data_IF_394165710363
#
_entry.id   IF_394165710363
#
_cell.length_a   1.000
_cell.length_b   1.000
_cell.length_c   1.000
_cell.angle_alpha   90.00
_cell.angle_beta   90.00
_cell.angle_gamma   90.00
#
_symmetry.space_group_name_H-M   'P 1'
#
loop_
_entity.id
_entity.type
_entity.pdbx_description
1 polymer ?
#
# COMPACT_ATOMS: atom_id res chain seq x y z
N UNK A 1 -22.12 -14.15 -21.49
CA UNK A 1 -21.73 -14.64 -22.38
C UNK A 1 -20.37 -14.21 -22.90
N UNK A 2 -19.78 -12.71 -22.86
CA UNK A 2 -18.53 -12.39 -24.02
C UNK A 2 -17.22 -12.76 -22.64
N UNK A 3 -17.73 -13.04 -21.52
CA UNK A 3 -16.75 -13.09 -20.76
C UNK A 3 -15.68 -14.61 -20.87
N UNK A 4 -16.34 -15.51 -21.29
CA UNK A 4 -16.09 -16.61 -21.48
C UNK A 4 -15.00 -16.73 -22.92
N UNK A 5 -15.81 -15.61 -23.88
CA UNK A 5 -14.97 -15.73 -25.09
C UNK A 5 -13.92 -15.02 -25.07
N UNK A 6 -13.70 -14.05 -23.96
CA UNK A 6 -12.33 -13.45 -23.89
C UNK A 6 -11.22 -14.23 -23.08
N UNK A 7 -11.81 -15.63 -22.17
CA UNK A 7 -10.84 -16.26 -21.58
C UNK A 7 -10.50 -17.25 -22.41
N UNK A 8 -11.63 -17.78 -23.59
CA UNK A 8 -11.06 -18.77 -24.34
C UNK A 8 -10.11 -18.04 -25.58
N UNK A 9 -9.98 -16.78 -25.92
CA UNK A 9 -9.52 -16.15 -26.21
C UNK A 9 -8.43 -15.25 -26.18
N UNK A 10 -7.98 -16.40 -25.06
CA UNK A 10 -6.31 -15.78 -24.43
C UNK A 10 -6.21 -14.21 -24.01
N UNK A 11 -7.31 -13.59 -23.26
CA UNK A 11 -7.14 -12.13 -23.02
C UNK A 11 -5.92 -12.34 -22.40
N UNK A 12 -4.65 -11.10 -22.13
CA UNK A 12 -3.71 -10.85 -20.92
C UNK A 12 -4.21 -10.15 -20.22
N UNK A 13 -4.80 -9.05 -20.53
CA UNK A 13 -5.18 -8.11 -19.81
C UNK A 13 -6.86 -7.46 -19.55
N UNK A 14 -7.45 -7.93 -18.77
CA UNK A 14 -8.96 -7.50 -18.05
C UNK A 14 -9.05 -6.74 -17.09
N UNK A 15 -10.03 -5.90 -17.63
CA UNK A 15 -10.31 -4.59 -16.49
C UNK A 15 -11.45 -4.66 -16.44
N UNK A 16 -12.29 -4.54 -15.25
CA UNK A 16 -13.89 -4.80 -15.72
C UNK A 16 -13.93 -3.56 -14.56
N UNK A 17 -15.28 -2.59 -14.62
CA UNK A 17 -15.84 -1.88 -14.30
C UNK A 17 -16.81 -1.90 -13.97
N UNK A 18 -17.71 -2.17 -13.12
CA UNK A 18 -19.18 -1.92 -12.68
C UNK A 18 -19.43 -0.88 -12.00
N UNK A 19 -20.38 -0.58 -11.94
CA UNK A 19 -21.19 0.77 -11.66
C UNK A 19 -21.79 0.96 -10.55
N UNK A 20 -21.33 -0.39 -9.68
CA UNK A 20 -21.42 -0.34 -8.12
C UNK A 20 -22.48 -0.10 -7.63
N UNK A 21 -23.48 -0.86 -8.31
CA UNK A 21 -25.19 -0.80 -8.09
C UNK A 21 -25.61 -2.26 -8.20
N UNK A 22 -25.28 -2.77 -8.48
CA UNK A 22 -25.45 -4.65 -8.40
C UNK A 22 -24.57 -5.54 -7.39
N UNK A 23 -24.72 -6.09 -6.91
CA UNK A 23 -23.32 -6.88 -6.07
C UNK A 23 -23.63 -8.34 -7.52
N UNK A 24 -22.15 -8.01 -7.95
CA UNK A 24 -22.21 -8.47 -9.67
C UNK A 24 -20.59 -9.34 -8.79
N UNK A 25 -21.22 -10.76 -8.90
CA UNK A 25 -20.62 -12.00 -8.78
C UNK A 25 -20.10 -12.48 -10.38
N UNK A 26 -18.90 -12.46 -10.43
CA UNK A 26 -17.37 -12.86 -11.16
C UNK A 26 -17.87 -13.80 -11.48
N UNK A 27 -17.93 -14.77 -13.04
CA UNK A 27 -17.84 -16.07 -13.61
C UNK A 27 -16.52 -16.48 -12.87
N UNK A 28 -16.50 -17.73 -12.61
CA UNK A 28 -15.38 -18.68 -11.76
C UNK A 28 -14.45 -19.10 -12.50
N UNK A 29 -14.49 -18.60 -14.13
CA UNK A 29 -13.78 -18.99 -15.13
C UNK A 29 -12.57 -18.03 -15.67
N UNK A 30 -12.99 -16.70 -14.99
CA UNK A 30 -11.95 -15.48 -15.08
C UNK A 30 -11.01 -16.15 -13.84
N UNK A 31 -10.82 -16.64 -12.81
CA UNK A 31 -10.16 -17.15 -11.48
C UNK A 31 -9.51 -17.86 -11.77
N UNK A 32 -9.48 -19.06 -13.05
CA UNK A 32 -9.11 -20.26 -14.03
C UNK A 32 -8.20 -19.83 -15.18
N UNK A 33 -8.67 -18.47 -15.13
CA UNK A 33 -7.22 -18.05 -16.66
C UNK A 33 -5.92 -18.65 -16.27
N UNK A 34 -5.19 -19.12 -17.36
CA UNK A 34 -4.04 -19.38 -17.38
C UNK A 34 -3.46 -18.77 -18.48
N UNK A 35 -4.13 -17.31 -18.46
CA UNK A 35 -3.44 -16.15 -19.92
C UNK A 35 -3.46 -14.89 -19.18
N UNK A 36 -4.24 -14.65 -18.25
CA UNK A 36 -4.24 -13.36 -17.72
C UNK A 36 -3.11 -12.98 -17.18
N UNK A 37 -2.22 -12.00 -17.90
CA UNK A 37 -1.09 -11.12 -16.83
C UNK A 37 -1.87 -10.22 -16.22
N UNK A 38 -2.46 -9.21 -16.22
CA UNK A 38 -3.01 -8.08 -15.71
C UNK A 38 -4.94 -8.48 -15.05
N UNK A 39 -4.69 -8.45 -13.99
CA UNK A 39 -6.46 -8.27 -13.42
C UNK A 39 -6.73 -7.06 -12.63
N UNK A 40 -7.86 -6.44 -13.52
CA UNK A 40 -8.04 -5.31 -12.46
C UNK A 40 -9.89 -5.21 -12.30
N UNK A 41 -9.97 -5.36 -11.26
CA UNK A 41 -11.82 -5.36 -10.43
C UNK A 41 -11.66 -4.03 -9.90
N UNK A 42 -13.27 -3.88 -10.78
CA UNK A 42 -13.50 -2.23 -9.41
C UNK A 42 -15.00 -2.88 -9.08
N UNK A 43 -15.76 -2.34 -8.20
CA UNK A 43 -16.71 -2.35 -7.65
C UNK A 43 -17.93 -3.55 -7.96
N UNK A 44 -16.88 -4.77 -7.15
CA UNK A 44 -17.41 -6.26 -7.33
C UNK A 44 -17.27 -6.59 -6.05
N UNK A 45 -18.13 -8.10 -5.88
CA UNK A 45 -18.01 -8.55 -4.88
C UNK A 45 -17.11 -10.31 -4.55
N UNK A 46 -16.28 -10.03 -4.13
CA UNK A 46 -15.41 -11.51 -3.82
C UNK A 46 -15.91 -12.27 -2.92
N UNK A 47 -17.04 -13.25 -3.55
CA UNK A 47 -17.69 -14.45 -2.83
C UNK A 47 -16.18 -15.27 -2.61
N UNK A 48 -16.28 -16.34 -1.31
CA UNK A 48 -15.60 -17.39 -0.88
C UNK A 48 -15.41 -18.41 -2.40
N UNK A 49 -14.06 -18.63 -3.21
CA UNK A 49 -13.88 -19.23 -4.52
C UNK A 49 -12.35 -20.29 -4.11
N UNK A 50 -13.25 -21.52 -3.62
CA UNK A 50 -11.94 -22.52 -3.30
C UNK A 50 -10.81 -23.23 -4.41
N UNK A 51 -11.63 -22.41 -5.15
CA UNK A 51 -10.52 -23.03 -6.44
C UNK A 51 -9.63 -21.89 -7.09
N UNK A 52 -9.05 -20.81 -6.97
CA UNK A 52 -8.46 -19.67 -7.86
C UNK A 52 -6.91 -20.47 -8.04
N UNK A 53 -6.87 -20.15 -9.54
CA UNK A 53 -5.60 -21.36 -10.24
C UNK A 53 -5.14 -20.15 -11.47
N UNK A 54 -4.73 -18.78 -11.18
CA UNK A 54 -3.93 -17.84 -12.20
C UNK A 54 -2.32 -17.41 -12.66
N UNK A 55 -2.21 -19.00 -12.59
CA UNK A 55 -0.78 -19.42 -13.09
C UNK A 55 0.21 -18.05 -14.07
N UNK A 56 0.07 -17.71 -14.65
CA UNK A 56 0.14 -15.93 -15.05
C UNK A 56 0.02 -14.69 -14.73
N UNK A 57 -0.88 -14.66 -13.77
CA UNK A 57 -1.52 -13.35 -13.22
C UNK A 57 0.27 -12.85 -12.35
N UNK A 58 0.29 -11.46 -12.81
CA UNK A 58 1.46 -10.48 -12.88
C UNK A 58 1.33 -9.45 -11.90
N UNK A 59 0.06 -8.75 -12.14
CA UNK A 59 -0.97 -7.78 -11.46
C UNK A 59 -2.02 -7.99 -11.23
N UNK A 60 -2.19 -7.52 -10.07
CA UNK A 60 -4.09 -7.70 -9.23
C UNK A 60 -4.75 -6.68 -8.65
N UNK A 61 -4.98 -5.95 -9.16
CA UNK A 61 -5.67 -4.59 -8.95
C UNK A 61 -7.10 -4.79 -8.43
N UNK A 62 -7.25 -4.21 -6.67
CA UNK A 62 -8.81 -4.69 -6.38
C UNK A 62 -9.56 -3.38 -6.06
N UNK A 63 -10.02 -2.58 -6.48
CA UNK A 63 -10.92 -1.03 -5.87
C UNK A 63 -12.18 -0.98 -5.87
N UNK A 64 -12.31 -0.96 -4.73
CA UNK A 64 -13.95 -0.87 -3.95
C UNK A 64 -14.40 -2.00 -4.17
N UNK A 65 -13.52 -3.34 -3.80
CA UNK A 65 -13.75 -4.80 -4.17
C UNK A 65 -14.49 -5.11 -2.72
N UNK A 66 -15.84 -5.69 -2.37
CA UNK A 66 -16.28 -6.15 -1.27
C UNK A 66 -15.93 -7.40 -0.97
N UNK A 67 -15.70 -8.34 0.42
CA UNK A 67 -15.19 -9.87 0.54
C UNK A 67 -14.82 -9.54 1.80
N UNK A 68 -15.00 -11.21 2.46
CA UNK A 68 -13.96 -11.46 3.58
C UNK A 68 -12.80 -11.54 3.40
N UNK A 69 -12.04 -11.50 4.27
CA UNK A 69 -10.51 -11.47 4.41
C UNK A 69 -9.92 -12.89 4.10
N UNK A 70 -11.12 -13.99 4.31
CA UNK A 70 -10.53 -15.11 3.48
C UNK A 70 -10.74 -15.51 1.79
N UNK A 71 -11.52 -14.94 1.79
CA UNK A 71 -11.95 -13.85 -0.21
C UNK A 71 -10.86 -13.45 -0.47
N UNK A 72 -10.06 -12.50 -0.14
CA UNK A 72 -8.96 -12.30 -0.51
C UNK A 72 -7.80 -12.67 -0.38
N UNK A 73 -7.73 -13.77 0.87
CA UNK A 73 -6.55 -14.53 1.23
C UNK A 73 -6.32 -15.42 0.05
N UNK A 74 -7.49 -16.06 -0.69
CA UNK A 74 -7.99 -17.41 -1.26
C UNK A 74 -7.34 -16.73 -2.81
N UNK A 75 -7.90 -15.68 -3.26
CA UNK A 75 -7.53 -15.09 -4.54
C UNK A 75 -6.29 -14.74 -4.47
N UNK A 76 -5.41 -14.31 -3.49
CA UNK A 76 -4.39 -13.94 -3.75
C UNK A 76 -3.27 -15.53 -3.68
N UNK A 77 -3.53 -16.16 -2.52
CA UNK A 77 -2.81 -17.34 -2.65
C UNK A 77 -2.82 -18.55 -4.49
N UNK A 78 -3.71 -17.75 -4.90
CA UNK A 78 -4.27 -18.71 -6.24
C UNK A 78 -2.99 -17.94 -7.33
N UNK A 79 -2.59 -17.07 -6.98
CA UNK A 79 -1.11 -16.27 -7.78
C UNK A 79 0.05 -16.29 -6.95
N UNK A 80 0.37 -17.49 -8.01
CA UNK A 80 1.29 -17.80 -7.38
C UNK A 80 2.79 -16.81 -8.08
N UNK A 81 2.72 -16.36 -8.90
CA UNK A 81 3.55 -15.27 -9.84
C UNK A 81 3.08 -14.41 -9.21
N UNK A 82 2.07 -13.41 -8.56
CA UNK A 82 2.05 -12.02 -8.35
C UNK A 82 2.78 -11.42 -8.21
N UNK A 83 3.32 -10.17 -8.88
CA UNK A 83 4.35 -9.32 -8.20
C UNK A 83 3.69 -7.78 -8.03
N UNK A 84 2.53 -7.39 -8.49
CA UNK A 84 2.19 -6.35 -7.97
C UNK A 84 0.93 -6.74 -7.11
N UNK A 85 0.43 -6.39 -6.19
CA UNK A 85 -0.95 -6.28 -5.96
C UNK A 85 -1.51 -4.87 -5.60
N UNK A 86 -2.42 -4.44 -5.93
CA UNK A 86 -3.02 -3.00 -5.39
C UNK A 86 -4.68 -3.29 -4.36
N UNK A 87 -4.91 -2.83 -3.39
CA UNK A 87 -5.91 -2.71 -2.65
C UNK A 87 -6.32 -1.59 -2.69
N UNK A 88 -7.78 -0.75 -3.13
CA UNK A 88 -8.06 -0.13 -2.49
C UNK A 88 -9.69 -0.29 -2.37
N UNK A 89 -9.99 0.14 -1.23
CA UNK A 89 -11.36 0.25 -0.47
C UNK A 89 -11.32 -0.69 -0.24
N UNK A 90 -11.49 -1.56 1.13
CA UNK A 90 -12.15 -2.44 1.83
C UNK A 90 -13.68 -2.20 2.20
N UNK A 91 -15.44 -2.41 2.19
CA UNK A 91 -15.82 -2.06 2.26
C UNK A 91 -17.12 -3.14 3.47
N UNK A 92 -16.15 -3.82 4.13
CA UNK A 92 -16.76 -4.18 5.04
C UNK A 92 -15.90 -4.49 6.78
N UNK A 93 -16.61 -3.64 7.82
CA UNK A 93 -15.94 -3.25 8.65
C UNK A 93 -15.74 -4.38 9.83
N UNK A 94 -14.57 -4.67 10.45
CA UNK A 94 -14.14 -5.30 11.66
C UNK A 94 -13.53 -6.40 10.89
N UNK A 95 -13.19 -6.89 9.46
CA UNK A 95 -12.41 -7.84 8.42
C UNK A 95 -10.88 -7.53 9.02
N UNK A 96 -10.78 -8.82 9.59
CA UNK A 96 -8.96 -8.97 9.87
C UNK A 96 -8.28 -9.40 8.48
N UNK A 97 -7.66 -8.61 7.41
CA UNK A 97 -7.13 -8.86 6.42
C UNK A 97 -5.59 -9.41 6.73
N UNK A 98 -5.07 -10.37 6.25
CA UNK A 98 -4.19 -10.98 6.73
C UNK A 98 -3.02 -11.56 4.78
N UNK A 99 -2.45 -10.65 4.30
CA UNK A 99 -1.80 -10.47 3.34
C UNK A 99 -0.45 -11.63 3.08
N UNK A 100 -0.83 -12.81 2.62
CA UNK A 100 0.27 -13.21 2.54
C UNK A 100 0.57 -13.88 0.86
N UNK A 101 1.85 -13.17 1.05
CA UNK A 101 2.21 -13.73 -0.65
C UNK A 101 3.70 -13.80 -0.56
N UNK A 102 4.38 -15.39 -1.30
CA UNK A 102 6.06 -14.74 -1.29
C UNK A 102 6.20 -14.67 -2.46
N UNK A 103 5.09 -14.36 -3.63
CA UNK A 103 6.04 -13.49 -4.98
C UNK A 103 5.49 -11.95 -5.42
N UNK A 104 4.61 -11.66 -3.89
CA UNK A 104 4.67 -9.89 -4.39
C UNK A 104 5.97 -9.21 -4.08
N UNK A 105 5.89 -8.22 -4.94
CA UNK A 105 7.27 -7.30 -4.86
C UNK A 105 7.03 -5.83 -4.30
N UNK A 106 5.47 -5.47 -4.78
CA UNK A 106 4.92 -4.11 -4.73
C UNK A 106 3.66 -4.00 -4.32
N UNK A 107 3.31 -3.80 -3.12
CA UNK A 107 2.57 -3.55 -2.56
C UNK A 107 1.89 -2.08 -2.28
N UNK A 108 0.53 -1.98 -2.68
CA UNK A 108 -0.54 -0.79 -2.71
C UNK A 108 -1.86 -1.16 -1.64
N UNK A 109 -1.87 -0.20 -0.71
CA UNK A 109 -2.82 -0.24 -0.06
C UNK A 109 -3.63 0.87 0.30
N UNK A 110 -4.96 0.55 0.14
CA UNK A 110 -5.54 2.43 0.81
C UNK A 110 -6.91 2.03 1.40
N UNK A 111 -7.21 2.43 2.01
CA UNK A 111 -8.51 2.28 3.12
C UNK A 111 -9.15 3.49 3.19
N UNK A 112 -10.47 3.58 3.11
CA UNK A 112 -11.23 4.88 3.56
C UNK A 112 -11.87 4.61 4.82
N UNK A 113 -11.87 3.23 5.74
CA UNK A 113 -12.04 3.41 6.79
C UNK A 113 -11.47 2.88 7.93
N UNK A 114 -11.24 3.35 9.07
CA UNK A 114 -10.93 3.21 10.17
C UNK A 114 -11.25 2.16 11.24
N UNK A 115 -10.24 1.00 11.86
CA UNK A 115 -10.99 -0.23 12.27
C UNK A 115 -10.50 -1.51 11.57
N UNK A 116 -10.10 -1.51 10.29
CA UNK A 116 -9.07 -2.82 10.09
C UNK A 116 -8.02 -2.79 10.55
N UNK A 117 -7.81 -4.33 11.19
CA UNK A 117 -6.27 -5.23 11.29
C UNK A 117 -5.80 -5.52 9.89
N UNK A 118 -4.90 -5.05 9.53
CA UNK A 118 -4.24 -5.53 8.48
C UNK A 118 -3.00 -5.91 8.33
N UNK A 119 -2.74 -7.26 8.48
CA UNK A 119 -1.15 -7.81 8.71
C UNK A 119 -0.75 -8.55 7.26
N UNK A 120 0.53 -8.15 7.14
CA UNK A 120 1.41 -8.51 5.99
C UNK A 120 2.43 -9.46 6.03
N UNK A 121 2.56 -10.50 5.20
CA UNK A 121 3.59 -11.60 5.21
C UNK A 121 3.81 -11.73 3.85
N UNK A 122 4.82 -10.73 3.83
CA UNK A 122 5.22 -10.71 2.19
C UNK A 122 7.16 -10.98 2.03
N UNK A 123 7.57 -11.46 2.26
CA UNK A 123 8.75 -11.93 2.73
C UNK A 123 9.71 -10.99 1.10
N UNK A 124 9.05 -11.61 -0.09
CA UNK A 124 9.68 -10.75 -1.11
C UNK A 124 9.44 -9.20 -1.72
N UNK A 125 8.25 -8.77 -0.75
CA UNK A 125 7.79 -7.10 -0.78
C UNK A 125 9.29 -6.38 -0.64
N UNK A 126 9.57 -5.51 -1.83
CA UNK A 126 10.18 -3.94 -1.68
C UNK A 126 9.82 -3.15 -1.83
N UNK A 127 8.72 -2.88 -1.99
CA UNK A 127 8.19 -1.44 -2.68
C UNK A 127 6.64 -1.28 -1.34
N UNK A 128 6.34 -0.39 -0.70
CA UNK A 128 4.69 -0.51 -0.07
C UNK A 128 4.03 0.44 0.49
N UNK A 129 3.04 1.21 -0.83
CA UNK A 129 2.44 2.42 -0.69
C UNK A 129 1.33 1.70 0.15
N UNK A 130 1.20 3.02 1.40
CA UNK A 130 0.20 2.92 2.51
C UNK A 130 -0.46 3.96 2.50
N UNK A 131 -2.10 3.95 3.03
CA UNK A 131 -2.54 5.28 3.74
C UNK A 131 -3.26 4.74 4.91
N UNK A 132 -3.22 3.77 5.32
CA UNK A 132 -3.73 3.01 6.51
C UNK A 132 -2.09 1.97 7.29
N UNK A 133 -2.42 1.87 8.94
CA UNK A 133 -1.74 1.11 9.50
C UNK A 133 -1.76 0.17 9.25
N UNK A 134 -0.57 -0.51 9.08
CA UNK A 134 -0.46 -2.17 9.01
C UNK A 134 0.16 -2.65 9.97
N UNK A 135 0.63 -3.91 10.30
CA UNK A 135 0.98 -5.06 10.74
C UNK A 135 2.12 -5.83 10.09
N UNK A 136 3.44 -5.61 10.09
CA UNK A 136 4.62 -6.16 9.16
C UNK A 136 4.71 -7.42 9.88
N UNK A 137 4.54 -8.51 9.22
CA UNK A 137 5.37 -9.56 10.47
C UNK A 137 6.32 -9.91 9.57
N UNK A 138 6.24 -10.42 7.94
CA UNK A 138 7.34 -10.63 7.74
C UNK A 138 7.80 -10.28 6.45
N UNK A 139 8.60 -9.08 6.26
CA UNK A 139 8.47 -8.18 4.99
C UNK A 139 10.26 -7.72 4.87
N UNK A 140 11.24 -9.05 4.96
CA UNK A 140 12.88 -8.92 5.67
C UNK A 140 13.33 -7.97 4.45
N UNK A 141 12.09 -7.92 2.56
CA UNK A 141 13.16 -7.34 1.91
C UNK A 141 12.43 -6.55 1.29
N UNK A 142 11.91 -5.60 2.61
CA UNK A 142 11.43 -4.05 2.00
C UNK A 142 12.16 -2.96 2.10
N UNK A 143 12.25 -2.51 0.86
CA UNK A 143 13.50 -1.04 0.48
C UNK A 143 12.67 0.27 1.01
N UNK A 144 11.53 -0.13 0.03
CA UNK A 144 10.76 1.59 -0.11
C UNK A 144 9.39 1.46 0.49
N UNK A 145 9.06 2.44 1.58
CA UNK A 145 7.73 2.79 2.26
C UNK A 145 7.78 4.20 1.21
N UNK A 146 6.35 4.00 0.89
CA UNK A 146 5.26 5.34 0.65
C UNK A 146 4.10 5.58 1.90
N UNK A 147 4.60 6.44 2.64
CA UNK A 147 2.95 7.17 3.36
C UNK A 147 2.10 8.01 2.89
N UNK A 148 1.25 7.94 2.42
CA UNK A 148 0.34 8.62 1.98
C UNK A 148 -0.72 9.59 2.97
N UNK A 149 -1.05 8.65 4.15
CA UNK A 149 -1.54 9.05 5.12
C UNK A 149 -1.55 8.05 6.18
N UNK A 150 -1.58 9.09 7.24
CA UNK A 150 -1.56 7.75 9.03
C UNK A 150 -2.72 8.14 9.26
N UNK A 151 -3.77 7.23 8.81
CA UNK A 151 -5.49 7.14 9.18
C UNK A 151 -5.76 7.02 11.04
N UNK A 152 -4.57 6.44 11.94
CA UNK A 152 -4.80 6.39 12.98
C UNK A 152 -3.96 7.46 14.01
N UNK A 153 -4.72 8.42 15.08
CA UNK A 153 -4.93 8.93 15.92
C UNK A 153 -4.03 8.74 17.16
N UNK A 154 -3.48 6.66 17.29
CA UNK A 154 -2.97 6.96 18.50
C UNK A 154 -1.47 6.77 17.79
N UNK A 155 -0.51 7.42 18.91
CA UNK A 155 0.59 7.51 18.97
C UNK A 155 1.55 6.13 18.92
N UNK A 156 1.04 5.48 20.15
CA UNK A 156 1.95 4.27 20.43
C UNK A 156 1.70 2.97 18.91
N UNK A 157 0.40 3.51 18.27
CA UNK A 157 0.75 3.02 16.64
C UNK A 157 1.44 3.06 16.03
N UNK A 158 1.50 4.55 15.60
CA UNK A 158 2.45 4.65 15.08
C UNK A 158 3.38 4.88 15.30
N UNK A 159 3.97 5.14 16.34
CA UNK A 159 5.50 4.42 16.70
C UNK A 159 6.14 2.65 16.68
N UNK A 160 4.80 2.35 17.15
CA UNK A 160 5.67 0.69 16.94
C UNK A 160 5.81 0.50 15.24
N UNK A 161 4.61 1.39 14.34
CA UNK A 161 4.76 0.99 12.94
C UNK A 161 5.96 1.34 12.34
N UNK A 162 6.41 2.56 12.84
CA UNK A 162 7.56 3.43 12.72
C UNK A 162 9.19 2.47 13.22
N UNK A 163 8.86 2.09 14.02
CA UNK A 163 10.02 0.89 14.53
C UNK A 163 10.30 -0.53 13.42
N UNK A 164 9.18 -0.93 12.88
CA UNK A 164 8.50 -1.40 11.81
C UNK A 164 9.31 -1.56 10.45
N UNK A 165 9.33 -0.41 10.61
CA UNK A 165 10.24 0.22 9.29
C UNK A 165 11.43 0.72 9.33
N UNK A 166 11.83 0.38 10.41
CA UNK A 166 13.32 1.38 10.92
C UNK A 166 14.41 0.90 9.80
N UNK A 167 14.68 -0.07 9.72
CA UNK A 167 15.52 -0.48 8.23
C UNK A 167 15.34 -0.29 6.93
N UNK A 168 14.43 0.21 6.34
CA UNK A 168 13.72 0.77 5.08
C UNK A 168 14.73 1.46 4.54
N UNK A 169 15.41 1.76 3.22
CA UNK A 169 16.18 2.52 2.50
C UNK A 169 15.68 3.73 2.53
N UNK A 170 14.42 3.79 1.80
CA UNK A 170 13.39 5.34 1.66
C UNK A 170 12.18 5.12 2.03
N UNK A 171 12.04 6.39 2.83
CA UNK A 171 10.60 6.41 3.38
C UNK A 171 10.28 7.96 2.35
N UNK A 172 8.92 7.85 2.23
CA UNK A 172 8.76 9.22 1.27
C UNK A 172 6.94 8.98 2.75
N UNK A 173 6.91 10.53 2.84
CA UNK A 173 5.64 10.87 3.56
C UNK A 173 4.82 11.86 2.50
N UNK A 174 3.97 12.03 2.48
CA UNK A 174 2.91 12.81 1.54
C UNK A 174 2.73 13.80 2.65
N UNK A 175 1.91 15.23 2.59
CA UNK A 175 1.68 16.08 3.12
C UNK A 175 0.97 15.89 4.28
N UNK A 176 -0.21 14.84 4.42
CA UNK A 176 -0.94 14.28 5.59
C UNK A 176 -0.60 13.31 6.62
N UNK A 177 0.67 12.91 5.93
CA UNK A 177 1.51 11.86 6.54
C UNK A 177 2.16 12.38 7.32
N UNK A 178 2.84 13.53 6.76
CA UNK A 178 3.48 14.44 7.36
C UNK A 178 3.42 15.74 8.61
N UNK A 179 2.20 16.22 8.04
CA UNK A 179 1.70 17.08 9.23
C UNK A 179 1.03 16.21 10.47
N UNK A 180 0.27 14.85 10.19
CA UNK A 180 0.35 14.17 11.14
C UNK A 180 1.44 13.61 12.56
N UNK A 181 2.61 13.52 11.81
CA UNK A 181 3.43 13.30 12.62
C UNK A 181 4.20 14.71 12.94
N UNK A 182 4.06 15.45 12.51
CA UNK A 182 4.19 17.04 12.82
C UNK A 182 3.28 17.53 14.02
N UNK A 183 1.82 17.27 14.48
CA UNK A 183 1.56 17.87 15.38
C UNK A 183 1.43 16.78 16.88
N UNK A 184 2.36 15.51 16.50
CA UNK A 184 3.08 14.35 17.40
C UNK A 184 3.91 14.58 17.90
N UNK A 185 4.38 16.29 18.56
CA UNK A 185 6.03 17.25 19.33
C UNK A 185 6.77 16.06 20.36
N UNK A 186 6.26 14.75 20.69
CA UNK A 186 6.89 14.17 21.53
C UNK A 186 7.22 12.63 20.62
N UNK A 187 7.49 12.65 19.37
CA UNK A 187 8.57 11.63 18.79
C UNK A 187 9.75 11.32 19.64
N UNK A 188 10.33 10.66 20.19
CA UNK A 188 11.05 10.89 21.34
C UNK A 188 12.76 9.81 20.28
N UNK A 189 13.39 10.31 19.88
CA UNK A 189 14.73 10.14 19.36
C UNK A 189 15.20 9.40 18.54
N UNK A 190 16.41 9.23 17.56
CA UNK A 190 17.33 8.20 17.04
C UNK A 190 16.12 6.72 16.30
N UNK A 191 15.50 6.70 15.95
CA UNK A 191 14.60 5.75 15.95
C UNK A 191 14.45 4.99 14.16
N UNK A 192 15.95 5.33 13.38
CA UNK A 192 15.42 5.32 11.86
C UNK A 192 16.98 5.40 11.47
N UNK A 193 17.18 3.92 10.59
CA UNK A 193 18.73 3.80 9.60
C UNK A 193 18.13 4.19 8.48
N UNK A 194 17.04 4.74 7.81
CA UNK A 194 16.49 5.21 6.35
C UNK A 194 17.70 6.13 5.65
N UNK A 195 18.32 5.63 4.63
CA UNK A 195 19.02 6.75 3.79
C UNK A 195 18.62 8.18 3.00
N UNK A 196 17.33 7.55 2.70
CA UNK A 196 16.65 8.36 2.12
C UNK A 196 15.41 9.02 2.65
N UNK A 197 15.28 9.83 2.58
CA UNK A 197 13.96 10.70 3.06
C UNK A 197 13.17 11.52 2.63
N UNK A 198 12.00 11.43 1.81
CA UNK A 198 11.42 12.69 0.86
C UNK A 198 10.15 12.68 1.62
N UNK A 199 9.59 14.33 1.38
CA UNK A 199 8.82 15.25 1.98
C UNK A 199 8.12 15.25 0.83
N UNK A 200 6.82 15.32 1.58
CA UNK A 200 5.79 16.46 0.35
C UNK A 200 4.56 17.40 1.06
N UNK A 201 5.50 18.59 1.76
CA UNK A 201 4.81 19.73 2.90
C UNK A 201 3.50 19.62 2.02
N UNK A 202 2.52 20.22 2.85
CA UNK A 202 1.65 21.50 2.54
C UNK A 202 2.35 22.28 3.16
N UNK A 203 2.70 23.32 1.99
CA UNK A 203 2.98 24.75 2.84
C UNK A 203 2.10 25.78 3.46
N UNK A 204 1.27 25.16 4.66
CA UNK A 204 0.02 26.25 4.77
C UNK A 204 0.95 26.89 6.43
N UNK A 205 2.15 26.42 7.21
CA UNK A 205 1.90 26.70 8.34
C UNK A 205 4.27 26.83 9.14
N UNK A 206 4.08 27.44 9.76
CA UNK A 206 5.82 27.99 10.18
C UNK A 206 6.24 26.95 10.78
N UNK A 207 6.00 25.62 11.02
CA UNK A 207 5.73 24.66 11.87
C UNK A 207 6.68 23.34 11.02
N UNK A 208 7.24 23.59 9.67
CA UNK A 208 7.46 22.87 8.49
C UNK A 208 9.08 22.69 8.95
N UNK A 209 10.33 23.87 9.43
CA UNK A 209 11.64 23.84 9.46
C UNK A 209 11.75 23.35 10.82
N UNK A 210 11.08 23.38 11.71
CA UNK A 210 11.32 22.64 13.13
C UNK A 210 11.29 20.93 13.11
N UNK A 211 10.44 20.49 12.44
CA UNK A 211 9.65 19.58 11.88
C UNK A 211 11.02 18.40 11.07
N UNK A 212 11.00 19.44 9.71
CA UNK A 212 11.91 18.94 9.17
C UNK A 212 13.54 18.32 9.87
N UNK A 213 14.04 19.37 10.61
CA UNK A 213 15.41 19.33 11.59
C UNK A 213 15.03 18.50 12.88
N UNK A 214 13.78 17.92 12.99
CA UNK A 214 13.23 16.67 13.99
C UNK A 214 13.70 15.45 13.09
N UNK A 215 12.97 15.49 11.91
CA UNK A 215 12.89 14.13 11.20
C UNK A 215 14.20 14.03 10.71
N UNK A 216 15.31 14.97 10.48
CA UNK A 216 16.46 14.85 9.91
C UNK A 216 17.38 14.52 11.25
N UNK A 217 16.91 14.26 12.45
CA UNK A 217 17.53 14.43 13.77
C UNK A 217 17.29 12.77 14.07
N UNK A 218 16.52 12.19 13.73
CA UNK A 218 16.08 11.00 13.84
C UNK A 218 16.50 9.73 13.06
N UNK A 219 17.11 10.02 11.88
CA UNK A 219 17.75 9.30 11.41
C UNK A 219 19.66 9.38 11.44
N UNK A 220 20.30 9.06 12.00
CA UNK A 220 21.78 9.07 11.97
C UNK A 220 22.50 8.43 10.74
N UNK A 221 21.74 8.04 9.96
CA UNK A 221 21.97 7.21 8.31
C UNK A 221 21.73 8.11 7.56
N UNK A 222 20.62 9.34 6.95
CA UNK A 222 20.23 9.86 6.46
C UNK A 222 21.72 10.86 5.06
N UNK A 223 21.50 10.10 4.14
CA UNK A 223 22.29 10.48 2.90
C UNK A 223 21.51 11.50 1.77
N UNK A 224 20.34 11.29 1.99
CA UNK A 224 19.36 12.20 0.80
C UNK A 224 17.98 12.63 1.65
N UNK A 225 17.92 13.87 1.68
CA UNK A 225 16.50 14.49 2.29
C UNK A 225 16.15 15.35 0.63
N UNK A 226 14.98 14.95 0.23
CA UNK A 226 13.95 15.73 -0.71
C UNK A 226 12.62 16.25 -0.38
N UNK A 227 12.73 17.36 -0.73
CA UNK A 227 11.60 18.28 -0.09
C UNK A 227 11.17 18.73 -1.24
N UNK A 228 9.42 18.06 -1.53
CA UNK A 228 9.30 18.82 -2.75
C UNK A 228 8.13 19.92 -2.36
N UNK A 229 7.96 21.11 -2.81
CA UNK A 229 7.21 22.23 -2.73
C UNK A 229 5.68 21.82 -3.24
N UNK A 230 4.70 21.56 -2.92
CA UNK A 230 3.30 21.34 -3.08
C UNK A 230 3.09 21.94 -4.45
N UNK A 231 1.99 21.19 -5.57
CA UNK A 231 1.18 21.49 -6.25
C UNK A 231 1.49 23.25 -7.25
N UNK A 232 0.92 24.12 -6.23
CA UNK A 232 1.19 25.21 -6.57
C UNK A 232 2.35 26.24 -6.46
N UNK A 233 3.04 26.14 -6.39
CA UNK A 233 3.96 26.73 -6.23
C UNK A 233 5.44 26.36 -7.10
N UNK A 234 5.65 27.15 -8.15
CA UNK A 234 7.06 26.46 -9.36
C UNK A 234 7.92 25.96 -8.51
N UNK A 235 8.34 24.57 -8.94
CA UNK A 235 9.16 23.36 -8.71
C UNK A 235 10.59 24.08 -8.51
N UNK A 236 11.12 24.00 -7.00
CA UNK A 236 11.97 24.42 -6.39
C UNK A 236 12.16 23.12 -5.45
N UNK A 237 13.21 22.29 -6.52
CA UNK A 237 13.39 20.70 -5.84
C UNK A 237 14.79 21.52 -4.85
N UNK A 238 14.41 21.28 -3.77
CA UNK A 238 15.09 21.03 -2.35
C UNK A 238 15.67 19.96 -2.23
N UNK A 239 17.47 19.12 -2.77
CA UNK A 239 18.08 18.27 -2.25
C UNK A 239 19.01 18.94 -1.92
N UNK A 240 18.93 18.72 -0.17
CA UNK A 240 19.75 18.83 0.54
C UNK A 240 20.84 17.66 0.82
N UNK A 241 21.80 17.86 0.84
CA UNK A 241 23.09 16.80 0.26
C UNK A 241 23.36 16.86 2.14
N UNK A 242 23.28 16.40 3.34
CA UNK A 242 24.02 16.13 4.26
C UNK A 242 25.39 15.39 4.45
N UNK A 243 26.54 16.47 4.73
CA UNK A 243 27.94 15.99 4.67
C UNK A 243 28.36 15.69 5.77
#
# INVERSE_FOLDING_TARGET
>A
MWLRVAIDGHVKDLNFYFDGRDELVLPHCIFMSQSLITLTLHWCTLQHQPHVHMGTLRELSLVNVQGSGEAFNQLILGCPYLQELNINVLYEPDVDVNITSPSVRKLSLYTDSQGYSIALSCPNLKILDIDAMVELIDVSSLQVVNIKDLIYDDLPEVEAFLRQIQNVEVVTLSAHAFEKLCWRRKIKYQLTSWKRLVLWPSWNEYNCVQLILLLVGISAKLEELTIYNGPHLMVEQLVMLLI
#
